data_IF_070676274046
#
_entry.id   IF_070676274046
#
_cell.length_a   1.000
_cell.length_b   1.000
_cell.length_c   1.000
_cell.angle_alpha   90.00
_cell.angle_beta   90.00
_cell.angle_gamma   90.00
#
_symmetry.space_group_name_H-M   'P 1'
#
loop_
_entity.id
_entity.type
_entity.pdbx_description
1 polymer ?
#
# COMPACT_ATOMS: atom_id res chain seq x y z
N UNK A 1 35.90 33.14 -22.55
CA UNK A 1 35.62 31.62 -22.09
C UNK A 1 33.95 31.71 -21.60
N UNK A 2 33.28 31.52 -22.44
CA UNK A 2 31.37 31.39 -21.80
C UNK A 2 31.52 30.07 -20.91
N UNK A 3 30.95 30.22 -19.46
CA UNK A 3 30.95 29.08 -18.83
C UNK A 3 30.05 28.09 -19.57
N UNK A 4 30.02 26.85 -19.76
CA UNK A 4 29.88 25.41 -20.40
C UNK A 4 27.98 25.38 -20.12
N UNK A 5 26.85 25.55 -20.82
CA UNK A 5 26.01 25.30 -19.69
C UNK A 5 25.54 24.44 -18.70
N UNK A 6 25.77 23.86 -17.48
CA UNK A 6 25.49 23.12 -16.66
C UNK A 6 24.34 22.09 -17.59
N UNK A 7 24.15 20.79 -17.85
CA UNK A 7 23.44 20.27 -18.26
C UNK A 7 21.73 20.06 -17.79
N UNK A 8 20.48 20.53 -18.09
CA UNK A 8 19.36 20.39 -17.20
C UNK A 8 19.22 19.27 -16.71
N UNK A 9 19.21 19.24 -15.27
CA UNK A 9 18.05 17.54 -15.11
C UNK A 9 17.37 17.20 -16.12
N UNK A 10 17.76 15.88 -16.79
CA UNK A 10 16.39 15.13 -17.14
C UNK A 10 15.04 15.18 -16.61
N UNK A 11 13.73 15.77 -16.68
CA UNK A 11 12.61 15.50 -15.95
C UNK A 11 12.45 14.00 -15.82
N UNK A 12 12.87 13.52 -14.94
CA UNK A 12 12.26 12.53 -14.04
C UNK A 12 10.90 11.95 -14.61
N UNK A 13 10.57 10.59 -15.52
CA UNK A 13 9.77 10.68 -16.10
C UNK A 13 8.74 10.39 -14.72
N UNK A 14 7.77 11.93 -15.00
CA UNK A 14 6.26 11.98 -14.20
C UNK A 14 5.74 10.88 -14.31
N UNK A 15 5.30 10.07 -13.04
CA UNK A 15 4.75 8.96 -13.19
C UNK A 15 3.26 9.68 -13.36
N UNK A 16 2.37 9.32 -14.58
CA UNK A 16 1.27 9.70 -14.82
C UNK A 16 0.30 9.48 -13.65
N UNK A 17 -0.41 10.37 -13.68
CA UNK A 17 -1.28 9.92 -12.51
C UNK A 17 -2.35 8.64 -12.79
N UNK A 18 -2.70 8.26 -13.93
CA UNK A 18 -2.98 6.84 -14.57
C UNK A 18 -2.08 5.83 -13.74
N UNK A 19 -0.55 6.17 -14.05
CA UNK A 19 0.27 4.71 -13.24
C UNK A 19 -0.04 4.84 -12.14
N UNK A 20 -0.11 5.98 -11.39
CA UNK A 20 -0.61 6.36 -9.44
C UNK A 20 -1.31 5.43 -9.20
N UNK A 21 -2.39 5.11 -10.18
CA UNK A 21 -3.85 5.21 -10.09
C UNK A 21 -3.57 3.22 -10.26
N UNK A 22 -3.38 2.87 -11.48
CA UNK A 22 -3.31 1.71 -11.41
C UNK A 22 -1.97 0.82 -10.38
N UNK A 23 -1.13 0.99 -9.89
CA UNK A 23 -0.36 1.29 -8.93
C UNK A 23 -0.88 0.57 -7.44
N UNK A 24 -1.71 2.14 -7.17
CA UNK A 24 -2.73 1.89 -6.07
C UNK A 24 -3.82 0.92 -6.04
N UNK A 25 -4.49 0.47 -7.25
CA UNK A 25 -5.43 -0.41 -7.68
C UNK A 25 -5.13 -1.84 -7.09
N UNK A 26 -3.72 -2.02 -7.43
CA UNK A 26 -3.19 -3.59 -7.62
C UNK A 26 -2.38 -3.35 -6.43
N UNK A 27 -1.90 -2.77 -5.47
CA UNK A 27 -1.78 -2.35 -3.88
C UNK A 27 -2.50 -3.05 -3.48
N UNK A 28 -4.08 -1.88 -3.48
CA UNK A 28 -4.94 -2.24 -2.66
C UNK A 28 -5.62 -4.15 -2.81
N UNK A 29 -5.73 -4.42 -3.89
CA UNK A 29 -6.03 -5.27 -4.39
C UNK A 29 -5.51 -6.67 -3.51
N UNK A 30 -3.80 -6.47 -4.02
CA UNK A 30 -2.99 -7.61 -3.18
C UNK A 30 -3.17 -7.53 -1.46
N UNK A 31 -3.89 -6.53 -0.85
CA UNK A 31 -3.71 -6.31 0.23
C UNK A 31 -5.24 -7.00 0.61
N UNK A 32 -5.95 -6.82 0.16
CA UNK A 32 -7.55 -7.39 -0.08
C UNK A 32 -7.48 -9.07 -0.39
N UNK A 33 -6.33 -8.99 -1.22
CA UNK A 33 -6.56 -10.57 -1.40
C UNK A 33 -5.99 -11.37 -0.15
N UNK A 34 -4.17 -10.96 0.34
CA UNK A 34 -4.00 -11.40 1.60
C UNK A 34 -4.70 -11.41 2.76
N UNK A 35 -5.73 -10.83 3.03
CA UNK A 35 -6.56 -10.43 4.07
C UNK A 35 -8.04 -11.71 3.86
N UNK A 36 -7.85 -11.84 2.88
CA UNK A 36 -8.97 -12.84 2.10
C UNK A 36 -8.84 -14.06 2.76
N UNK A 37 -7.20 -14.08 2.35
CA UNK A 37 -6.35 -15.98 2.31
C UNK A 37 -6.74 -16.43 4.29
N UNK A 38 -5.89 -14.91 4.94
CA UNK A 38 -5.50 -15.01 6.25
C UNK A 38 -7.07 -15.59 7.08
N UNK A 39 -8.15 -14.93 6.82
CA UNK A 39 -9.15 -14.60 7.30
C UNK A 39 -10.15 -15.85 7.04
N UNK A 40 -10.13 -16.75 5.98
CA UNK A 40 -10.55 -17.68 5.38
C UNK A 40 -11.98 -17.35 4.20
N UNK A 41 -11.56 -15.76 4.22
CA UNK A 41 -12.90 -15.55 3.88
C UNK A 41 -14.09 -14.31 4.59
N UNK A 42 -13.59 -14.60 5.84
CA UNK A 42 -14.40 -14.40 6.75
C UNK A 42 -13.53 -12.56 7.19
N UNK A 43 -13.86 -11.56 6.39
CA UNK A 43 -13.58 -10.36 6.67
C UNK A 43 -14.43 -9.32 6.32
N UNK A 44 -14.70 -8.19 6.94
CA UNK A 44 -15.47 -6.89 6.34
C UNK A 44 -14.47 -6.39 5.26
N UNK A 45 -15.24 -6.75 4.10
CA UNK A 45 -14.54 -5.90 3.15
C UNK A 45 -14.28 -4.66 3.17
N UNK A 46 -14.97 -3.91 3.06
CA UNK A 46 -15.18 -2.55 3.23
C UNK A 46 -14.09 -1.49 4.33
N UNK A 47 -13.68 -2.56 5.39
CA UNK A 47 -12.85 -2.17 6.50
C UNK A 47 -11.60 -2.21 5.86
N UNK A 48 -11.42 -3.50 4.91
CA UNK A 48 -10.09 -3.75 4.59
C UNK A 48 -9.56 -2.88 3.45
N UNK A 49 -10.75 -2.91 2.41
CA UNK A 49 -10.55 -1.64 1.55
C UNK A 49 -10.03 -0.66 2.04
N UNK A 50 -10.54 0.50 2.83
CA UNK A 50 -10.17 1.58 3.88
C UNK A 50 -8.88 1.20 4.50
N UNK A 51 -8.11 0.47 5.12
CA UNK A 51 -7.49 0.06 5.66
C UNK A 51 -6.22 -0.04 4.13
N UNK A 52 -6.58 -0.73 3.46
CA UNK A 52 -5.43 -0.91 2.42
C UNK A 52 -5.03 0.78 1.57
N UNK A 53 -6.43 1.62 1.10
CA UNK A 53 -6.17 2.93 0.88
C UNK A 53 -5.20 4.05 1.85
N UNK A 54 -5.45 3.82 3.07
CA UNK A 54 -4.86 4.74 4.74
C UNK A 54 -3.08 4.16 4.49
N UNK A 55 -2.90 2.65 4.04
CA UNK A 55 -1.77 2.33 4.20
C UNK A 55 -1.12 2.56 2.85
N UNK A 56 -1.72 2.57 1.88
CA UNK A 56 -0.65 3.16 0.70
C UNK A 56 -0.51 4.33 0.55
N UNK A 57 -1.71 5.30 0.97
CA UNK A 57 -1.33 6.85 0.85
C UNK A 57 -0.32 6.99 2.13
N UNK A 58 -0.01 6.30 3.15
CA UNK A 58 1.27 6.68 4.10
C UNK A 58 2.65 5.67 3.32
N UNK A 59 2.28 5.16 2.78
CA UNK A 59 3.80 4.74 2.53
C UNK A 59 3.41 3.68 0.73
N UNK A 60 3.11 4.26 0.00
CA UNK A 60 3.12 3.65 -1.18
C UNK A 60 4.38 2.60 -1.49
N UNK A 61 4.75 3.07 -1.31
CA UNK A 61 5.89 2.22 -1.39
C UNK A 61 6.80 0.67 -0.80
N UNK A 62 5.86 0.28 0.37
CA UNK A 62 5.63 -0.68 1.50
C UNK A 62 5.03 -1.77 0.47
N UNK A 63 5.15 -3.54 0.77
CA UNK A 63 4.50 -4.36 0.26
C UNK A 63 3.52 -4.37 0.53
N UNK A 64 2.37 -4.76 -0.18
CA UNK A 64 0.86 -4.64 0.48
C UNK A 64 0.60 -5.93 1.31
N UNK A 65 1.69 -7.24 0.84
CA UNK A 65 1.46 -8.54 1.45
C UNK A 65 1.92 -8.52 3.35
N UNK A 66 3.23 -7.46 3.16
CA UNK A 66 4.01 -7.40 4.09
C UNK A 66 2.86 -6.67 5.30
N UNK A 67 2.21 -5.73 4.75
CA UNK A 67 1.35 -4.57 5.69
C UNK A 67 0.02 -5.38 6.07
N UNK A 68 -0.48 -6.10 4.88
CA UNK A 68 -1.53 -7.29 5.55
C UNK A 68 -1.46 -7.63 6.33
N UNK A 69 -0.48 -9.23 6.24
CA UNK A 69 0.20 -10.39 7.53
C UNK A 69 0.08 -9.51 8.69
N UNK A 70 0.73 -8.15 9.18
CA UNK A 70 1.32 -7.62 9.97
C UNK A 70 0.03 -6.96 10.59
N UNK A 71 -0.68 -6.13 9.61
CA UNK A 71 -2.03 -5.52 10.42
C UNK A 71 -2.94 -6.74 10.98
N UNK A 72 -3.63 -8.20 9.96
CA UNK A 72 -4.05 -9.23 10.24
C UNK A 72 -3.31 -10.04 11.40
N UNK A 73 -1.98 -10.38 11.52
CA UNK A 73 -1.53 -10.67 12.83
C UNK A 73 -1.38 -9.68 13.80
N UNK A 74 -1.50 -8.40 13.92
CA UNK A 74 -1.63 -6.93 15.15
C UNK A 74 -3.27 -7.35 15.73
N UNK A 75 -4.31 -7.68 14.43
CA UNK A 75 -5.89 -7.67 15.14
C UNK A 75 -6.07 -8.38 15.79
N UNK A 76 -5.24 -9.92 15.21
CA UNK A 76 -5.74 -11.41 15.64
C UNK A 76 -4.52 -11.46 17.39
N UNK A 77 -3.79 -11.05 17.09
CA UNK A 77 -2.44 -11.14 18.63
C UNK A 77 -3.47 -9.96 19.36
N UNK A 78 -4.10 -9.17 19.36
CA UNK A 78 -4.68 -8.15 20.94
C UNK A 78 -5.47 -9.72 21.61
N UNK A 79 -4.58 -9.79 22.68
CA UNK A 79 -4.97 -10.28 24.04
C UNK A 79 -6.82 -10.08 24.20
N UNK A 80 -7.07 -11.00 24.07
CA UNK A 80 -8.60 -10.76 25.33
C UNK A 80 -7.97 -10.86 26.67
N UNK A 81 -7.90 -9.58 27.29
CA UNK A 81 -7.04 -9.57 28.58
C UNK A 81 -7.32 -8.26 29.11
N UNK A 82 -8.81 -8.28 29.69
CA UNK A 82 -9.46 -7.60 30.66
C UNK A 82 -10.51 -8.16 31.46
N UNK A 83 -10.12 -9.28 31.80
CA UNK A 83 -11.00 -9.54 33.22
C UNK A 83 -11.45 -8.35 34.60
#
# INVERSE_FOLDING_TARGET
>A
MTPDPTPEPEPAPELSEEKINEAHDAWCRAYEHVWADLSKGAYDKAAVQKAADEHWQRSPKSSPVMVASTEFTKTTQKPDGAG
#
